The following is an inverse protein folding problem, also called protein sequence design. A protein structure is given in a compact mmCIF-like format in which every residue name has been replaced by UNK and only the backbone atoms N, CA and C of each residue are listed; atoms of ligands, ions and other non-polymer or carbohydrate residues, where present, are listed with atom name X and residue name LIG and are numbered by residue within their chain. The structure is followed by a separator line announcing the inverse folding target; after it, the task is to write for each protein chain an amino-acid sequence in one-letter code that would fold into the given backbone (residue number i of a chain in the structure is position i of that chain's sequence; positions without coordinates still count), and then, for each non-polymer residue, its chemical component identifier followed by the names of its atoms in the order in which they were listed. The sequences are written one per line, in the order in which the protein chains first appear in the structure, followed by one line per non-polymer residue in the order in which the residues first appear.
data_IF_773530701177
#
_entry.id   IF_773530701177
#
_cell.length_a   1.000
_cell.length_b   1.000
_cell.length_c   1.000
_cell.angle_alpha   90.00
_cell.angle_beta   90.00
_cell.angle_gamma   90.00
#
_symmetry.space_group_name_H-M   'P 1'
#
loop_
_entity.id
_entity.type
_entity.pdbx_description
1 polymer ?
#
# COMPACT_ATOMS: atom_id res chain seq x y z
N UNK A 1 9.56 -21.14 -5.14
CA UNK A 1 9.21 -20.90 -3.58
C UNK A 1 9.69 -19.61 -3.43
N UNK A 2 8.39 -18.78 -3.23
CA UNK A 2 8.84 -17.09 -2.78
C UNK A 2 7.81 -16.97 -1.74
N UNK A 3 7.92 -17.05 -0.66
CA UNK A 3 6.98 -16.22 0.17
C UNK A 3 7.53 -16.94 1.55
N UNK A 4 8.40 -16.53 2.69
CA UNK A 4 9.32 -16.75 3.34
C UNK A 4 8.13 -15.61 4.71
N UNK A 5 8.11 -16.06 5.92
CA UNK A 5 7.15 -15.28 6.80
C UNK A 5 7.86 -14.20 7.32
N UNK A 6 7.26 -12.63 7.27
CA UNK A 6 8.15 -11.94 7.02
C UNK A 6 8.23 -11.49 9.03
N UNK A 7 9.42 -11.36 9.60
CA UNK A 7 9.51 -10.58 11.03
C UNK A 7 9.68 -9.47 10.75
N UNK A 8 8.66 -9.11 11.82
CA UNK A 8 8.74 -7.73 12.27
C UNK A 8 9.28 -6.84 11.60
N UNK A 9 8.17 -5.54 11.24
CA UNK A 9 8.30 -4.52 10.94
C UNK A 9 9.05 -4.11 9.51
N UNK A 10 8.70 -5.02 8.43
CA UNK A 10 9.58 -4.58 7.08
C UNK A 10 8.28 -4.10 6.46
N UNK A 11 8.91 -3.25 5.17
CA UNK A 11 8.20 -2.81 4.00
C UNK A 11 8.64 -3.35 3.03
N UNK A 12 8.44 -3.25 2.06
CA UNK A 12 9.11 -3.58 0.67
C UNK A 12 8.37 -2.60 -0.50
N UNK A 13 8.77 -2.50 -1.39
CA UNK A 13 8.27 -1.69 -2.93
C UNK A 13 8.82 -2.70 -4.12
N UNK A 14 7.69 -2.92 -4.88
CA UNK A 14 7.63 -3.71 -6.27
C UNK A 14 7.69 -3.22 -7.38
N UNK A 15 9.04 -2.68 -7.85
CA UNK A 15 9.28 -2.51 -9.57
C UNK A 15 8.66 -3.58 -10.31
N UNK A 16 7.90 -2.68 -11.10
CA UNK A 16 7.60 -2.84 -12.43
C UNK A 16 8.37 -2.15 -13.37
N UNK A 17 8.41 -3.12 -14.18
CA UNK A 17 9.49 -1.87 -15.31
C UNK A 17 8.56 -1.12 -16.25
N UNK A 18 8.54 -0.36 -16.50
CA UNK A 18 7.94 0.79 -17.02
C UNK A 18 7.54 2.52 -17.08
N UNK A 19 7.51 2.81 -15.94
CA UNK A 19 6.78 3.88 -15.84
C UNK A 19 7.89 4.57 -14.27
N UNK A 20 8.72 5.33 -15.23
CA UNK A 20 9.53 6.68 -15.03
C UNK A 20 8.86 7.90 -15.73
N UNK A 21 8.68 9.07 -15.14
CA UNK A 21 8.75 9.96 -16.05
C UNK A 21 10.27 10.63 -16.29
N UNK A 22 10.14 11.26 -17.67
CA UNK A 22 11.38 10.81 -18.31
C UNK A 22 12.49 11.79 -17.50
N UNK A 23 11.95 12.39 -17.18
CA UNK A 23 13.02 13.72 -15.69
C UNK A 23 13.81 12.41 -14.63
N UNK A 24 13.40 11.40 -14.03
CA UNK A 24 13.52 10.55 -13.33
C UNK A 24 13.96 9.08 -13.40
N UNK A 25 14.58 8.85 -14.80
CA UNK A 25 15.47 7.66 -15.32
C UNK A 25 16.43 7.92 -14.97
N UNK A 26 17.14 6.82 -14.01
CA UNK A 26 18.37 6.42 -13.66
C UNK A 26 19.31 6.64 -15.11
N UNK A 27 20.73 6.97 -15.23
CA UNK A 27 21.23 7.07 -16.13
C UNK A 27 22.23 5.73 -16.54
N UNK A 28 21.77 4.01 -15.78
CA UNK A 28 22.02 3.16 -15.84
C UNK A 28 21.06 2.26 -16.47
N UNK A 29 20.88 1.41 -17.74
CA UNK A 29 20.12 0.96 -18.13
C UNK A 29 20.06 -0.70 -17.36
N UNK A 30 18.91 -1.23 -15.99
CA UNK A 30 19.05 -2.28 -16.16
C UNK A 30 18.21 -3.12 -17.07
N UNK A 31 18.66 -4.16 -17.23
CA UNK A 31 18.27 -5.07 -18.55
C UNK A 31 17.12 -6.21 -17.45
N UNK A 32 16.16 -6.27 -18.74
CA UNK A 32 15.42 -7.53 -17.77
C UNK A 32 14.09 -7.63 -17.80
N UNK A 33 12.84 -7.79 -17.90
CA UNK A 33 11.23 -7.32 -17.79
C UNK A 33 10.96 -8.48 -16.32
N UNK A 34 12.11 -8.43 -15.16
CA UNK A 34 11.69 -9.19 -14.14
C UNK A 34 11.35 -8.08 -12.88
N UNK A 35 9.86 -8.29 -12.09
CA UNK A 35 9.54 -7.61 -11.02
C UNK A 35 10.45 -7.57 -9.65
N UNK A 36 10.83 -6.50 -9.99
CA UNK A 36 12.38 -6.22 -8.43
C UNK A 36 11.77 -6.04 -7.58
N UNK A 37 12.20 -6.38 -6.16
CA UNK A 37 11.85 -6.28 -5.29
C UNK A 37 12.58 -5.94 -4.31
N UNK A 38 12.58 -4.14 -4.09
CA UNK A 38 13.23 -3.30 -3.56
C UNK A 38 12.95 -3.43 -1.83
N UNK A 39 13.74 -4.20 -1.25
CA UNK A 39 13.50 -4.29 0.14
C UNK A 39 14.13 -3.34 0.77
N UNK A 40 13.27 -2.58 1.57
CA UNK A 40 13.73 -1.40 2.46
C UNK A 40 14.08 -1.92 3.70
N UNK A 41 15.48 -2.90 4.04
CA UNK A 41 15.96 -3.52 5.01
C UNK A 41 16.44 -2.67 6.28
N UNK A 42 16.96 -1.28 5.86
CA UNK A 42 18.18 -1.15 7.08
C UNK A 42 17.14 0.22 7.45
N UNK A 43 16.70 0.50 9.24
CA UNK A 43 16.85 1.70 9.69
C UNK A 43 15.66 1.95 10.38
N UNK A 44 15.34 3.01 11.22
CA UNK A 44 14.42 3.74 11.47
C UNK A 44 14.38 5.02 10.43
N UNK A 45 14.31 4.36 9.07
CA UNK A 45 14.22 5.86 8.16
C UNK A 45 12.76 6.59 8.50
N UNK A 46 13.38 7.59 8.21
CA UNK A 46 12.06 8.80 8.41
C UNK A 46 11.00 8.28 7.37
N UNK A 47 9.99 9.24 8.26
CA UNK A 47 8.44 8.77 7.34
C UNK A 47 8.50 9.14 5.75
N UNK A 48 9.34 10.53 5.46
CA UNK A 48 9.38 11.21 4.85
C UNK A 48 10.60 10.31 3.17
N UNK A 49 11.49 9.55 3.94
CA UNK A 49 12.11 9.14 3.22
C UNK A 49 11.22 7.87 2.47
N UNK A 50 10.90 7.20 3.50
CA UNK A 50 9.82 5.81 2.74
C UNK A 50 9.01 6.06 1.95
N UNK A 51 7.79 7.47 2.07
CA UNK A 51 7.14 7.76 0.93
C UNK A 51 7.80 8.52 -0.17
N UNK A 52 8.76 8.71 -0.14
CA UNK A 52 9.65 9.17 -1.40
C UNK A 52 10.47 8.20 -1.74
N UNK A 53 10.44 7.11 -1.83
CA UNK A 53 10.79 5.90 -1.93
C UNK A 53 9.82 4.79 -2.42
N UNK A 54 8.71 4.60 -2.16
CA UNK A 54 7.55 4.16 -2.05
C UNK A 54 7.26 4.59 -3.28
N UNK A 55 7.04 6.00 -3.65
CA UNK A 55 6.55 6.45 -5.30
C UNK A 55 7.49 6.79 -6.04
N UNK A 56 7.98 5.80 -6.35
CA UNK A 56 9.22 5.29 -7.54
C UNK A 56 8.67 4.02 -8.09
N UNK A 57 7.40 3.27 -7.35
CA UNK A 57 7.01 2.32 -7.72
C UNK A 57 5.67 2.33 -7.99
N UNK A 58 4.99 1.33 -8.76
CA UNK A 58 3.52 0.88 -9.16
C UNK A 58 3.11 0.48 -7.99
N UNK A 59 3.68 -0.66 -6.98
CA UNK A 59 2.80 -1.35 -6.02
C UNK A 59 4.03 -1.20 -4.90
N UNK A 60 3.48 -1.01 -3.44
CA UNK A 60 4.15 -1.37 -2.55
C UNK A 60 3.46 -2.07 -1.39
N UNK A 61 4.10 -2.56 -0.72
CA UNK A 61 3.88 -3.72 0.66
C UNK A 61 3.74 -3.07 1.63
N UNK A 62 2.78 -3.01 2.12
CA UNK A 62 2.33 -3.00 3.09
C UNK A 62 1.79 -3.88 4.56
N UNK A 63 2.69 -4.29 4.52
CA UNK A 63 1.87 -5.79 5.69
C UNK A 63 2.22 -4.99 6.88
N UNK A 64 1.35 -5.61 7.82
CA UNK A 64 1.27 -5.88 9.29
C UNK A 64 2.18 -6.50 9.81
N UNK A 65 2.28 -6.53 11.58
CA UNK A 65 2.89 -7.37 11.78
C UNK A 65 2.84 -8.52 12.41
N UNK A 66 1.17 -8.44 12.57
CA UNK A 66 0.19 -9.59 12.87
C UNK A 66 -0.76 -9.75 12.14
N UNK A 67 -1.16 -11.03 11.04
CA UNK A 67 -2.33 -11.24 10.24
C UNK A 67 -3.25 -11.59 10.74
N UNK A 68 -4.98 -11.46 10.71
CA UNK A 68 -5.96 -11.60 10.98
C UNK A 68 -6.04 -10.79 12.66
N UNK A 69 -5.41 -10.31 13.39
CA UNK A 69 -5.80 -9.70 14.09
C UNK A 69 -7.22 -8.63 14.16
N UNK A 70 -8.37 -9.12 14.73
CA UNK A 70 -9.51 -8.42 14.31
C UNK A 70 -9.27 -6.89 15.03
N UNK A 71 -9.12 -5.90 13.80
CA UNK A 71 -9.35 -4.26 14.48
C UNK A 71 -7.45 -3.70 14.16
N UNK A 72 -6.39 -4.43 14.17
CA UNK A 72 -5.18 -4.53 14.12
C UNK A 72 -5.23 -3.87 12.67
N UNK A 73 -4.94 -2.60 12.71
CA UNK A 73 -4.46 -1.65 11.27
C UNK A 73 -4.30 -0.25 11.90
N UNK A 74 -2.86 -0.31 11.20
CA UNK A 74 -1.81 0.58 11.45
C UNK A 74 -1.83 2.14 10.65
N UNK A 75 -0.74 2.69 10.70
CA UNK A 75 -0.28 3.72 9.74
C UNK A 75 0.29 3.35 8.39
N UNK A 76 0.94 1.87 8.06
CA UNK A 76 1.37 1.35 6.92
C UNK A 76 0.47 1.74 5.94
N UNK A 77 -0.60 1.11 6.16
CA UNK A 77 -1.34 1.85 4.73
C UNK A 77 -1.34 3.27 4.10
N UNK A 78 -1.69 3.66 4.93
CA UNK A 78 -1.42 5.33 4.61
C UNK A 78 -0.22 5.64 4.27
N UNK A 79 0.73 5.44 4.52
CA UNK A 79 2.00 5.35 3.73
C UNK A 79 2.19 5.02 2.03
N UNK A 80 1.38 3.72 1.86
CA UNK A 80 1.14 3.41 0.90
C UNK A 80 0.38 4.72 -0.31
N UNK A 81 -0.90 5.15 0.37
CA UNK A 81 -1.97 5.83 -0.61
C UNK A 81 -0.86 7.38 -0.17
N UNK A 82 0.05 7.85 0.58
CA UNK A 82 0.66 9.00 0.84
C UNK A 82 2.18 9.19 -0.23
N UNK A 83 2.41 7.86 -0.33
CA UNK A 83 3.51 7.78 -1.65
C UNK A 83 3.18 7.86 -3.16
N UNK A 84 1.41 8.03 -3.16
CA UNK A 84 1.11 7.75 -4.89
C UNK A 84 1.06 6.28 -5.47
N UNK A 85 1.70 5.70 -4.12
CA UNK A 85 2.02 3.52 -5.16
C UNK A 85 0.94 2.95 -4.49
N UNK A 86 -0.18 1.85 -5.47
CA UNK A 86 -1.09 1.10 -5.31
C UNK A 86 -0.43 0.26 -3.99
N UNK A 87 -0.78 0.65 -2.58
CA UNK A 87 -1.47 -0.24 -2.04
C UNK A 87 -1.19 -2.41 -1.95
N UNK A 88 -0.28 -2.76 -1.44
CA UNK A 88 -0.57 -4.57 -1.35
C UNK A 88 -0.61 -4.65 0.05
N UNK A 89 -1.83 -4.61 0.54
CA UNK A 89 -2.05 -4.86 2.12
C UNK A 89 -2.71 -6.14 2.38
N UNK A 90 -1.29 -6.71 3.96
CA UNK A 90 -1.56 -7.38 4.93
C UNK A 90 -1.78 -7.11 6.06
N UNK A 91 -2.87 -8.02 6.77
CA UNK A 91 -3.42 -7.84 8.10
C UNK A 91 -4.98 -8.30 8.84
N UNK A 92 -5.74 -7.29 9.08
CA UNK A 92 -7.04 -7.34 9.28
C UNK A 92 -7.87 -7.29 8.36
N UNK A 93 -9.37 -7.82 7.93
CA UNK A 93 -9.98 -7.78 7.53
C UNK A 93 -11.14 -6.52 7.66
N UNK A 94 -11.09 -6.38 9.20
CA UNK A 94 -11.90 -5.10 8.95
C UNK A 94 -11.19 -3.84 8.67
N UNK A 95 -10.41 -4.13 8.14
CA UNK A 95 -9.60 -2.75 6.81
C UNK A 95 -10.59 -2.38 5.94
N UNK A 96 -11.55 -3.51 5.62
CA UNK A 96 -12.45 -3.10 4.67
C UNK A 96 -13.87 -2.33 4.94
N UNK A 97 -13.86 -2.04 5.85
CA UNK A 97 -14.87 -1.43 7.06
C UNK A 97 -14.67 0.51 7.04
N UNK A 98 -12.82 0.69 6.79
CA UNK A 98 -12.46 1.61 7.29
C UNK A 98 -12.12 2.47 5.34
N UNK A 99 -11.32 1.45 4.85
CA UNK A 99 -10.55 1.54 3.10
C UNK A 99 -11.61 1.33 2.27
N UNK A 100 -12.03 1.67 1.13
CA UNK A 100 -12.65 0.91 0.09
C UNK A 100 -11.30 -0.03 -0.21
N UNK A 101 -12.23 -1.23 -0.73
CA UNK A 101 -11.58 -2.18 -1.07
C UNK A 101 -11.12 -2.63 -2.67
N UNK A 102 -11.41 -1.26 -3.60
CA UNK A 102 -11.05 -0.87 -4.72
C UNK A 102 -10.10 0.16 -4.58
N UNK A 103 -9.60 0.61 -3.22
CA UNK A 103 -8.37 1.76 -3.53
C UNK A 103 -6.52 1.02 -3.02
N UNK A 104 -6.72 -0.53 -2.85
CA UNK A 104 -5.82 -1.18 -2.65
C UNK A 104 -5.77 -2.95 -3.24
N UNK A 105 -4.42 -3.36 -2.83
CA UNK A 105 -5.07 -4.93 -2.77
C UNK A 105 -4.73 -5.73 -1.63
N UNK A 106 -6.16 -6.03 -1.56
CA UNK A 106 -5.73 -7.44 -0.28
C UNK A 106 -5.01 -8.63 -0.63
N UNK A 107 -3.90 -8.74 0.09
CA UNK A 107 -3.01 -9.70 0.38
C UNK A 107 -3.71 -11.00 1.12
N UNK A 108 -4.21 -11.83 1.16
CA UNK A 108 -4.04 -13.10 2.29
C UNK A 108 -2.96 -14.02 2.15
N UNK A 109 -2.00 -14.01 2.67
CA UNK A 109 -1.02 -15.31 2.56
C UNK A 109 -1.51 -16.89 2.39
N UNK A 110 -2.87 -16.98 3.60
CA UNK A 110 -3.32 -17.88 2.93
C UNK A 110 -4.04 -18.61 1.67
N UNK A 111 -4.10 -17.80 1.00
CA UNK A 111 -5.25 -17.81 -0.73
C UNK A 111 -4.44 -16.44 -1.40
N UNK A 112 -2.90 -16.50 -2.00
CA UNK A 112 -2.58 -15.72 -2.35
C UNK A 112 -2.84 -15.69 -3.94
N UNK A 113 -2.92 -16.46 -4.83
CA UNK A 113 -3.72 -16.85 -5.49
C UNK A 113 -4.63 -15.23 -6.75
N UNK A 114 -5.65 -15.51 -5.80
CA UNK A 114 -6.44 -14.07 -5.70
C UNK A 114 -6.10 -12.47 -5.95
N UNK A 115 -4.95 -12.46 -5.04
CA UNK A 115 -3.71 -10.96 -5.16
C UNK A 115 -2.83 -10.79 -6.04
N UNK A 116 -2.50 -12.33 -6.86
CA UNK A 116 -1.41 -12.32 -7.86
C UNK A 116 -2.31 -12.58 -9.23
N UNK A 117 -3.55 -12.75 -9.51
CA UNK A 117 -4.25 -12.73 -10.72
C UNK A 117 -4.98 -11.48 -10.83
N UNK A 118 -4.87 -11.02 -9.57
CA UNK A 118 -5.40 -9.54 -9.59
C UNK A 118 -4.34 -7.76 -10.17
N UNK A 119 -3.22 -8.84 -9.77
CA UNK A 119 -2.03 -7.98 -10.32
C UNK A 119 -1.56 -7.87 -11.80
N UNK A 120 -1.55 -9.49 -12.04
CA UNK A 120 -1.50 -9.71 -13.66
C UNK A 120 -2.50 -9.55 -14.39
N UNK A 121 -3.81 -9.40 -14.00
CA UNK A 121 -4.96 -8.10 -14.81
C UNK A 121 -4.21 -6.82 -14.55
N UNK A 122 -4.21 -6.48 -13.70
CA UNK A 122 -3.49 -4.48 -14.07
C UNK A 122 -2.53 -4.64 -14.50
N UNK A 123 -1.57 -5.73 -14.63
CA UNK A 123 -0.18 -5.22 -15.52
C UNK A 123 -0.65 -5.39 -16.99
N UNK A 124 -1.25 -6.23 -17.01
CA UNK A 124 -2.11 -6.26 -18.88
C UNK A 124 -3.10 -5.11 -19.13
N UNK A 125 -3.97 -4.57 -18.46
CA UNK A 125 -4.61 -3.76 -17.90
C UNK A 125 -4.49 -2.35 -17.14
N UNK A 126 -3.83 -1.33 -17.92
CA UNK A 126 -3.85 0.22 -17.25
C UNK A 126 -4.69 0.83 -16.83
N UNK A 127 -5.64 0.71 -17.28
CA UNK A 127 -7.47 1.26 -16.91
C UNK A 127 -7.82 0.80 -15.65
N UNK A 128 -7.52 -0.68 -15.84
CA UNK A 128 -8.13 -1.91 -14.14
C UNK A 128 -6.87 -1.06 -13.22
N UNK A 129 -5.41 -0.48 -13.69
CA UNK A 129 -4.98 -0.30 -12.36
C UNK A 129 -5.17 1.39 -12.32
N UNK A 130 -5.41 2.22 -13.19
CA UNK A 130 -5.84 3.15 -12.71
C UNK A 130 -7.36 3.53 -11.97
N UNK A 131 -8.06 2.86 -12.39
CA UNK A 131 -9.44 2.73 -11.18
C UNK A 131 -8.95 2.06 -9.88
N UNK A 132 -8.10 1.62 -9.47
CA UNK A 132 -7.89 1.29 -8.16
C UNK A 132 -7.24 2.80 -7.90
N UNK A 133 -5.94 3.14 -8.46
CA UNK A 133 -4.90 4.32 -8.09
C UNK A 133 -5.94 5.40 -7.79
N UNK A 134 -6.94 5.83 -8.29
CA UNK A 134 -7.71 7.23 -8.26
C UNK A 134 -9.15 6.69 -7.45
N UNK A 135 -8.89 5.43 -7.04
CA UNK A 135 -10.04 5.00 -6.46
C UNK A 135 -10.33 6.14 -5.12
N UNK A 136 -11.61 6.50 -3.91
CA UNK A 136 -11.68 7.10 -2.87
C UNK A 136 -11.07 5.91 -1.79
N UNK A 137 -10.16 7.00 -0.93
CA UNK A 137 -9.49 6.34 0.21
C UNK A 137 -9.99 5.75 0.97
N UNK A 138 -11.11 6.06 1.14
CA UNK A 138 -12.31 5.97 2.17
C UNK A 138 -13.26 5.10 1.78
N UNK A 139 -14.08 4.13 2.13
CA UNK A 139 -15.40 3.51 2.15
C UNK A 139 -16.60 4.67 1.60
N UNK A 140 -16.21 5.45 3.40
CA UNK A 140 -17.51 6.54 3.66
C UNK A 140 -16.04 7.37 4.01
N UNK A 141 -16.18 8.81 3.48
CA UNK A 141 -14.85 9.85 4.44
C UNK A 141 -15.43 10.25 5.40
N UNK A 142 -16.31 10.45 5.66
CA UNK A 142 -16.98 11.38 6.29
C UNK A 142 -17.37 10.98 7.97
N UNK A 143 -17.45 9.34 7.73
CA UNK A 143 -18.25 8.15 8.68
C UNK A 143 -16.60 7.62 9.44
N UNK A 144 -15.75 7.44 8.76
CA UNK A 144 -14.14 7.46 8.68
C UNK A 144 -13.38 7.91 9.64
N UNK A 145 -13.20 9.51 9.37
CA UNK A 145 -12.77 9.99 9.72
C UNK A 145 -13.67 10.59 11.03
N UNK A 146 -15.18 11.02 11.04
CA UNK A 146 -15.52 10.89 12.42
C UNK A 146 -15.25 9.58 13.72
N UNK A 147 -15.49 8.47 13.39
CA UNK A 147 -15.05 7.56 13.82
C UNK A 147 -13.48 6.94 14.12
N UNK A 148 -12.48 6.98 13.53
CA UNK A 148 -11.03 6.65 13.35
C UNK A 148 -10.76 8.00 13.47
N UNK A 149 -10.96 8.99 13.59
CA UNK A 149 -9.51 10.01 13.31
C UNK A 149 -9.44 11.77 13.41
N UNK A 150 -10.75 11.62 14.27
CA UNK A 150 -11.48 12.67 14.70
C UNK A 150 -10.92 13.27 16.41
N UNK A 151 -9.35 13.38 16.43
CA UNK A 151 -8.86 14.03 16.88
C UNK A 151 -8.78 15.05 17.49
N UNK A 152 -9.02 16.24 16.50
CA UNK A 152 -9.19 17.48 16.28
C UNK A 152 -10.07 18.38 15.65
N UNK A 153 -10.51 19.61 15.62
CA UNK A 153 -11.66 20.34 14.97
C UNK A 153 -11.30 20.15 13.76
N UNK A 154 -9.99 20.29 13.17
CA UNK A 154 -9.51 20.36 11.86
C UNK A 154 -10.36 18.97 11.13
N UNK A 155 -10.10 17.58 11.69
CA UNK A 155 -10.23 16.34 11.08
C UNK A 155 -11.48 16.20 11.61
N UNK A 156 -12.50 15.56 10.61
CA UNK A 156 -14.06 14.96 10.84
C UNK A 156 -14.21 15.87 12.31
N UNK A 157 -15.12 15.71 13.02
CA UNK A 157 -16.21 16.58 14.09
C UNK A 157 -16.09 16.28 15.17
N UNK A 158 -14.45 17.04 15.61
CA UNK A 158 -13.79 16.38 17.08
C UNK A 158 -13.73 15.69 18.11
N UNK A 159 -15.04 14.68 17.91
CA UNK A 159 -15.47 13.81 18.67
C UNK A 159 -14.77 13.12 19.19
N UNK A 160 -13.48 12.98 18.92
CA UNK A 160 -12.63 11.93 19.43
C UNK A 160 -11.42 12.98 20.28
N UNK A 161 -11.46 14.32 20.43
CA UNK A 161 -10.93 14.67 21.64
C UNK A 161 -10.68 14.24 22.58
N UNK A 162 -9.29 14.78 23.67
CA UNK A 162 -9.05 14.12 24.80
C UNK A 162 -9.87 15.99 26.22
#
# INVERSE_FOLDING_TARGET
QLCGVPRRGRQAAVRVPGYLPRSLRPETPLRNNSLFLDTWLGGRQRFTDNTRNMGKYKYCMVMENVVGHVGYVTEKLLYGFMSGCLPIYTGSKTIHNIFNPKSFIYYDPGNPDAALDLIRRMEANDTLYNEYNTAPIFVDAQRSLNKYFSICDGIGDGSLKR
#
